data_IF_137221698096
#
_entry.id   IF_137221698096
#
_cell.length_a   1.000
_cell.length_b   1.000
_cell.length_c   1.000
_cell.angle_alpha   90.00
_cell.angle_beta   90.00
_cell.angle_gamma   90.00
#
_symmetry.space_group_name_H-M   'P 1'
#
loop_
_entity.id
_entity.type
_entity.pdbx_description
1 polymer ?
#
# COMPACT_ATOMS: atom_id res chain seq x y z
N UNK A 1 12.79 -13.48 -18.92
CA UNK A 1 13.47 -13.49 -17.57
C UNK A 1 12.40 -13.39 -16.75
N UNK A 2 12.36 -14.51 -15.85
CA UNK A 2 11.77 -13.83 -14.65
C UNK A 2 12.82 -13.35 -13.42
N UNK A 3 11.99 -12.38 -12.80
CA UNK A 3 12.87 -12.02 -11.62
C UNK A 3 12.63 -12.63 -10.65
N UNK A 4 13.46 -12.55 -9.82
CA UNK A 4 13.45 -13.24 -8.77
C UNK A 4 12.08 -13.08 -7.36
N UNK A 5 12.00 -14.15 -7.01
CA UNK A 5 10.60 -14.37 -5.92
C UNK A 5 11.11 -14.16 -4.64
N UNK A 6 10.52 -14.18 -3.56
CA UNK A 6 10.69 -14.52 -2.58
C UNK A 6 8.98 -14.91 -1.73
N UNK A 7 8.66 -15.66 -0.84
CA UNK A 7 7.70 -16.17 0.16
C UNK A 7 7.52 -14.92 0.85
N UNK A 8 5.98 -14.61 0.90
CA UNK A 8 5.99 -13.14 1.80
C UNK A 8 4.22 -13.53 1.97
N UNK A 9 4.58 -13.95 3.17
CA UNK A 9 2.72 -14.57 4.03
C UNK A 9 2.85 -16.01 3.33
N UNK A 10 1.91 -16.12 2.82
CA UNK A 10 1.27 -17.29 1.65
C UNK A 10 1.48 -17.14 -0.10
N UNK A 11 1.96 -15.98 -0.19
CA UNK A 11 2.21 -15.44 -1.96
C UNK A 11 3.69 -15.73 -2.32
N UNK A 12 4.33 -15.82 -3.42
CA UNK A 12 5.06 -15.77 -3.90
C UNK A 12 5.54 -14.74 -4.85
N UNK A 13 6.02 -13.45 -4.12
CA UNK A 13 6.27 -11.97 -4.65
C UNK A 13 7.41 -11.93 -5.37
N UNK A 14 7.78 -11.21 -6.40
CA UNK A 14 8.68 -10.61 -6.78
C UNK A 14 9.71 -9.53 -6.23
N UNK A 15 10.99 -9.64 -5.53
CA UNK A 15 11.40 -8.72 -5.29
C UNK A 15 11.85 -7.40 -5.25
N UNK A 16 11.43 -7.64 -6.39
CA UNK A 16 10.94 -5.91 -6.56
C UNK A 16 9.34 -5.79 -6.92
N UNK A 17 8.94 -4.81 -6.20
CA UNK A 17 7.36 -4.21 -6.07
C UNK A 17 7.23 -2.96 -6.68
N UNK A 18 5.97 -3.15 -7.78
CA UNK A 18 5.84 -1.34 -8.47
C UNK A 18 5.17 -0.38 -7.23
N UNK A 19 5.95 0.60 -7.08
CA UNK A 19 5.18 1.60 -6.51
C UNK A 19 4.26 2.79 -7.23
N UNK A 20 3.50 3.43 -6.93
CA UNK A 20 2.73 4.40 -7.77
C UNK A 20 2.69 5.59 -7.32
N UNK A 21 3.60 6.20 -6.72
CA UNK A 21 3.72 7.60 -6.00
C UNK A 21 4.27 8.86 -7.49
N UNK A 22 5.42 8.17 -8.18
CA UNK A 22 4.98 9.09 -10.13
C UNK A 22 3.37 8.67 -10.70
N UNK A 23 2.48 7.66 -10.35
CA UNK A 23 1.76 7.43 -11.44
C UNK A 23 0.53 8.27 -10.78
N UNK A 24 0.57 8.60 -9.86
CA UNK A 24 -0.69 9.46 -8.84
C UNK A 24 0.10 11.04 -8.57
N UNK A 25 0.79 11.35 -9.01
CA UNK A 25 1.41 12.70 -8.92
C UNK A 25 1.95 13.17 -7.27
N UNK A 26 2.13 11.73 -6.66
CA UNK A 26 3.02 11.95 -5.21
C UNK A 26 4.52 12.42 -5.09
N UNK A 27 4.80 13.25 -5.74
CA UNK A 27 6.22 13.67 -6.54
C UNK A 27 7.21 14.61 -5.20
N UNK A 28 6.36 14.44 -3.89
CA UNK A 28 6.91 15.02 -2.81
C UNK A 28 7.89 15.93 -3.15
N UNK A 29 8.49 16.67 -4.34
CA UNK A 29 8.91 17.94 -3.99
C UNK A 29 8.25 19.13 -4.82
N UNK A 30 7.07 19.04 -6.09
CA UNK A 30 6.77 20.27 -5.86
C UNK A 30 5.39 20.00 -6.63
N UNK A 31 4.49 21.10 -6.66
CA UNK A 31 2.95 20.77 -7.50
C UNK A 31 3.45 20.56 -8.70
N UNK A 32 3.48 21.12 -9.53
CA UNK A 32 3.88 21.14 -11.00
C UNK A 32 4.41 19.69 -11.59
N UNK A 33 5.62 19.42 -11.26
CA UNK A 33 5.63 17.92 -10.88
C UNK A 33 4.93 17.14 -10.49
N UNK A 34 3.71 17.14 -10.00
CA UNK A 34 2.98 16.20 -9.50
C UNK A 34 2.60 16.27 -10.11
N UNK A 35 1.50 17.50 -10.96
CA UNK A 35 0.64 17.33 -12.07
C UNK A 35 1.18 16.91 -13.51
N UNK A 36 2.06 17.09 -13.65
CA UNK A 36 3.08 16.47 -14.95
C UNK A 36 3.06 15.02 -15.10
N UNK A 37 3.28 14.35 -13.60
CA UNK A 37 3.66 13.11 -13.77
C UNK A 37 2.09 12.68 -13.54
N UNK A 38 0.88 12.93 -13.36
CA UNK A 38 -0.81 12.86 -13.51
C UNK A 38 -1.27 12.89 -14.72
N UNK A 39 -0.58 13.62 -15.80
CA UNK A 39 -0.68 13.90 -17.30
C UNK A 39 -0.29 13.13 -18.12
N UNK A 40 1.25 12.67 -17.75
CA UNK A 40 1.64 11.35 -18.27
C UNK A 40 1.38 10.24 -18.13
N UNK A 41 0.53 9.86 -16.89
CA UNK A 41 -0.05 8.74 -16.30
C UNK A 41 -1.03 8.71 -16.63
N UNK A 42 -1.89 8.61 -17.69
CA UNK A 42 -2.84 8.72 -18.45
C UNK A 42 -3.44 6.93 -17.83
N UNK A 43 -4.90 6.65 -17.61
CA UNK A 43 -4.91 5.16 -17.36
C UNK A 43 -4.98 4.13 -18.48
N UNK A 44 -4.58 4.33 -20.06
CA UNK A 44 -4.08 3.18 -20.71
C UNK A 44 -2.00 3.49 -20.55
N UNK A 45 -2.10 4.61 -19.81
CA UNK A 45 -0.07 4.19 -19.81
C UNK A 45 -0.13 3.51 -18.47
N UNK A 46 -0.83 3.68 -17.67
CA UNK A 46 -1.25 2.78 -16.10
C UNK A 46 -1.05 1.25 -16.32
N UNK A 47 -1.93 1.23 -17.78
CA UNK A 47 -2.92 -0.38 -17.88
C UNK A 47 -1.55 -1.09 -18.76
N UNK A 48 -0.44 -0.43 -19.67
CA UNK A 48 1.12 -0.61 -20.47
C UNK A 48 1.60 -0.74 -19.45
N UNK A 49 1.70 0.38 -18.17
CA UNK A 49 3.15 -0.07 -17.25
C UNK A 49 2.64 -1.62 -16.45
N UNK A 50 1.38 -1.55 -16.01
CA UNK A 50 1.11 -2.90 -15.25
C UNK A 50 1.69 -4.03 -16.24
N UNK A 51 0.96 -4.02 -17.45
CA UNK A 51 1.42 -4.98 -18.09
C UNK A 51 2.56 -5.54 -18.73
N UNK A 52 3.35 -4.41 -18.98
CA UNK A 52 4.73 -4.42 -18.75
C UNK A 52 5.36 -4.74 -17.52
N UNK A 53 5.17 -4.57 -16.63
CA UNK A 53 5.55 -5.17 -15.16
C UNK A 53 5.60 -6.64 -15.18
N UNK A 54 4.31 -7.08 -15.61
CA UNK A 54 3.66 -8.60 -15.27
C UNK A 54 4.92 -9.22 -16.27
N UNK A 55 5.05 -8.71 -17.67
CA UNK A 55 5.83 -9.27 -19.00
C UNK A 55 6.98 -9.84 -18.34
N UNK A 56 7.93 -8.35 -17.72
CA UNK A 56 9.20 -8.18 -17.26
C UNK A 56 9.12 -9.34 -15.51
N UNK A 57 8.59 -9.97 -15.23
CA UNK A 57 8.26 -10.47 -14.31
C UNK A 57 8.16 -10.22 -12.99
N UNK A 58 7.78 -8.55 -12.38
CA UNK A 58 7.50 -8.41 -11.55
C UNK A 58 5.95 -8.28 -11.25
N UNK A 59 5.49 -8.62 -10.43
CA UNK A 59 4.14 -9.56 -10.27
C UNK A 59 3.58 -9.22 -8.66
N UNK A 60 3.91 -7.70 -8.35
CA UNK A 60 3.17 -6.80 -6.79
C UNK A 60 3.43 -5.39 -7.60
N UNK A 61 1.87 -4.94 -7.06
CA UNK A 61 2.20 -3.93 -6.81
C UNK A 61 1.46 -3.16 -5.87
N UNK A 62 1.99 -2.23 -5.24
CA UNK A 62 1.90 -1.59 -3.96
C UNK A 62 0.99 -0.27 -4.38
N UNK A 63 -0.22 0.46 -4.09
CA UNK A 63 -0.79 1.99 -4.29
C UNK A 63 -1.25 2.80 -3.16
N UNK A 64 -1.55 3.88 -3.21
CA UNK A 64 -2.24 4.18 -2.28
C UNK A 64 -3.99 4.41 -2.45
N UNK A 65 -5.01 3.93 -2.36
CA UNK A 65 -6.22 3.19 -2.27
C UNK A 65 -6.73 5.27 -2.29
N UNK A 66 -6.98 5.54 -3.67
CA UNK A 66 -7.74 6.63 -4.24
C UNK A 66 -9.12 5.97 -5.08
N UNK A 67 -10.26 6.75 -5.17
CA UNK A 67 -11.10 6.44 -6.46
C UNK A 67 -10.58 6.13 -7.98
N UNK A 68 -9.34 7.17 -8.29
CA UNK A 68 -8.65 6.77 -10.01
C UNK A 68 -7.90 5.90 -9.87
N UNK A 69 -7.29 5.21 -8.43
CA UNK A 69 -6.34 4.03 -8.56
C UNK A 69 -7.16 2.81 -8.23
N UNK A 70 -8.02 3.06 -7.80
CA UNK A 70 -9.29 1.79 -7.47
C UNK A 70 -9.82 1.90 -9.09
N UNK A 71 -9.92 2.37 -10.14
CA UNK A 71 -10.66 2.54 -10.88
C UNK A 71 -10.04 1.82 -12.12
N UNK A 72 -8.59 2.03 -11.98
CA UNK A 72 -7.18 1.42 -12.70
C UNK A 72 -7.28 -0.10 -12.55
N UNK A 73 -7.00 -0.14 -11.03
CA UNK A 73 -7.09 -1.60 -10.67
C UNK A 73 -7.88 -2.21 -11.23
N UNK A 74 -9.76 -2.35 -11.32
CA UNK A 74 -10.25 -2.80 -11.78
C UNK A 74 -10.11 -2.93 -13.43
N UNK A 75 -10.07 -1.62 -14.19
CA UNK A 75 -9.47 -1.76 -15.36
C UNK A 75 -8.46 -3.17 -16.14
N UNK A 76 -7.49 -3.23 -15.32
CA UNK A 76 -6.91 -3.97 -15.03
C UNK A 76 -6.41 -5.27 -15.11
N UNK A 77 -7.68 -5.31 -14.00
CA UNK A 77 -8.24 -6.89 -13.66
C UNK A 77 -9.41 -7.41 -15.11
N UNK A 78 -9.85 -6.76 -15.43
CA UNK A 78 -10.92 -7.24 -16.74
C UNK A 78 -10.17 -7.53 -18.19
N UNK A 79 -9.22 -6.20 -17.81
CA UNK A 79 -8.22 -7.19 -19.39
C UNK A 79 -7.00 -8.38 -18.85
N UNK A 80 -7.72 -9.08 -18.13
CA UNK A 80 -7.02 -9.95 -17.53
C UNK A 80 -5.78 -10.02 -16.49
N UNK A 81 -5.51 -9.21 -16.29
CA UNK A 81 -4.59 -8.78 -15.40
C UNK A 81 -4.51 -9.32 -13.62
N UNK A 82 -3.19 -10.02 -13.66
CA UNK A 82 -3.27 -11.03 -12.50
C UNK A 82 -1.82 -10.31 -11.23
N UNK A 83 -1.59 -9.25 -11.48
CA UNK A 83 -0.71 -8.39 -10.62
C UNK A 83 -0.99 -8.76 -9.14
N UNK A 84 -0.47 -9.07 -8.02
CA UNK A 84 -0.61 -9.25 -6.34
C UNK A 84 -0.75 -7.52 -5.84
N UNK A 85 -2.16 -6.80 -5.35
CA UNK A 85 -2.05 -5.54 -5.38
C UNK A 85 -2.10 -5.33 -3.48
N UNK A 86 -0.89 -4.82 -3.22
CA UNK A 86 -0.90 -4.41 -1.60
C UNK A 86 -1.40 -2.89 -1.49
N UNK A 87 -2.31 -1.99 -0.45
CA UNK A 87 -3.38 -1.22 -0.48
C UNK A 87 -2.77 -0.60 0.67
N UNK A 88 -2.38 1.01 0.24
CA UNK A 88 -2.05 1.70 1.61
C UNK A 88 -2.91 2.48 2.09
N UNK A 89 -3.50 3.42 3.29
CA UNK A 89 -4.57 3.81 3.16
C UNK A 89 -4.32 5.52 2.25
N UNK A 90 -5.17 6.49 2.23
CA UNK A 90 -4.68 7.55 1.48
C UNK A 90 -5.12 8.43 3.46
N UNK A 91 -3.37 8.88 3.10
CA UNK A 91 -3.11 10.44 4.18
C UNK A 91 -3.82 9.46 5.39
N UNK A 92 -4.49 10.23 6.52
CA UNK A 92 -4.93 9.87 7.61
C UNK A 92 -6.60 9.33 7.56
N UNK A 93 -7.16 8.94 6.57
CA UNK A 93 -8.22 8.86 6.32
C UNK A 93 -8.99 7.16 7.06
N UNK A 94 -8.03 6.36 7.55
CA UNK A 94 -8.19 5.35 8.19
C UNK A 94 -8.07 5.48 9.71
N UNK A 95 -7.44 6.74 9.92
CA UNK A 95 -7.66 7.26 11.51
C UNK A 95 -8.85 7.90 11.65
N UNK A 96 -9.39 8.75 10.75
CA UNK A 96 -10.51 9.30 10.69
C UNK A 96 -11.70 8.72 10.35
N UNK A 97 -12.04 7.37 10.26
CA UNK A 97 -12.43 6.61 9.20
C UNK A 97 -12.03 5.21 9.57
N UNK A 98 -12.00 4.54 10.54
CA UNK A 98 -11.40 2.72 10.46
C UNK A 98 -12.95 2.24 9.69
N UNK A 99 -13.89 2.60 9.34
CA UNK A 99 -14.96 1.41 8.81
C UNK A 99 -13.93 1.72 7.17
N UNK A 100 -13.54 2.37 6.35
CA UNK A 100 -12.97 2.56 4.94
C UNK A 100 -11.62 1.32 4.93
N UNK A 101 -11.43 0.49 5.69
CA UNK A 101 -10.63 -0.65 6.07
C UNK A 101 -11.64 -1.59 5.30
N UNK A 102 -12.67 -1.96 5.64
CA UNK A 102 -13.79 -2.56 4.89
C UNK A 102 -14.05 -2.76 3.54
N UNK A 103 -14.25 -1.50 3.35
CA UNK A 103 -14.32 -1.16 1.29
C UNK A 103 -12.82 -1.18 1.32
N UNK A 104 -11.92 -0.99 1.57
CA UNK A 104 -10.63 -1.39 1.09
C UNK A 104 -10.78 -2.69 0.84
N UNK A 105 -10.97 -3.91 1.65
CA UNK A 105 -11.01 -5.10 1.87
C UNK A 105 -11.34 -5.75 0.35
N UNK A 106 -12.43 -4.79 -0.07
CA UNK A 106 -13.61 -5.78 -1.58
C UNK A 106 -12.42 -5.32 -2.76
N UNK A 107 -11.70 -4.63 -2.54
CA UNK A 107 -10.78 -4.62 -3.19
C UNK A 107 -9.61 -5.50 -3.98
N UNK A 108 -9.77 -6.84 -2.94
CA UNK A 108 -8.98 -8.13 -2.76
C UNK A 108 -7.58 -7.71 -2.62
N UNK A 109 -6.88 -6.78 -2.06
CA UNK A 109 -5.64 -6.53 -1.69
C UNK A 109 -4.78 -8.34 -0.88
N UNK A 110 -3.76 -8.28 -1.36
CA UNK A 110 -3.02 -9.50 -0.56
C UNK A 110 -2.83 -9.13 0.87
N UNK A 111 -2.32 -7.69 0.83
CA UNK A 111 -2.13 -6.86 2.10
C UNK A 111 -1.97 -5.56 2.18
N UNK A 112 -2.72 -4.74 3.23
CA UNK A 112 -3.30 -3.67 3.50
C UNK A 112 -2.35 -2.84 5.32
N UNK A 113 -1.71 -2.11 4.66
CA UNK A 113 -0.76 -1.09 6.05
C UNK A 113 -2.10 0.58 5.88
N UNK A 114 -1.97 0.95 6.79
CA UNK A 114 -2.12 1.89 7.55
C UNK A 114 -1.01 3.24 6.91
N UNK A 115 -0.95 4.63 6.64
CA UNK A 115 -0.35 5.27 6.05
C UNK A 115 0.41 5.69 7.31
N UNK A 116 1.96 5.39 6.65
CA UNK A 116 3.03 6.20 7.81
C UNK A 116 2.99 7.66 8.07
N UNK A 117 2.77 8.61 7.55
CA UNK A 117 2.63 10.13 8.59
C UNK A 117 1.07 10.07 9.03
N UNK A 118 -0.09 9.93 8.22
CA UNK A 118 -1.02 10.31 8.16
C UNK A 118 -1.88 9.32 9.46
N UNK A 119 -1.45 7.93 9.53
CA UNK A 119 -2.15 7.32 10.51
C UNK A 119 -1.24 6.69 11.64
N UNK A 120 0.10 6.30 11.59
CA UNK A 120 0.98 5.28 12.05
C UNK A 120 1.68 6.75 13.13
N UNK A 121 2.32 7.71 12.70
CA UNK A 121 2.64 8.87 13.06
C UNK A 121 1.48 10.12 13.58
N UNK A 122 0.78 9.94 13.03
CA UNK A 122 -0.68 10.99 13.97
C UNK A 122 -0.76 10.09 15.12
N UNK A 123 -0.63 8.73 15.26
CA UNK A 123 -1.18 8.26 16.08
C UNK A 123 0.04 8.00 17.58
N UNK A 124 1.09 7.93 17.06
CA UNK A 124 2.36 8.18 18.14
C UNK A 124 2.60 9.75 18.28
N UNK A 125 2.27 10.22 18.13
CA UNK A 125 2.39 11.80 18.15
C UNK A 125 1.55 12.44 19.50
N UNK A 126 0.07 11.77 19.14
CA UNK A 126 -0.90 11.85 19.80
C UNK A 126 -1.27 10.91 21.37
N UNK A 127 0.14 10.31 21.29
CA UNK A 127 -0.02 8.65 22.65
C UNK A 127 -1.34 7.92 22.54
N UNK A 128 -1.72 7.64 21.08
CA UNK A 128 -2.99 6.82 20.86
C UNK A 128 -2.82 5.44 20.07
N UNK A 129 -1.36 5.13 20.50
CA UNK A 129 -0.73 3.52 19.94
C UNK A 129 -1.84 2.65 20.43
N UNK A 130 -2.48 2.66 21.01
CA UNK A 130 -3.26 1.53 20.96
C UNK A 130 -4.86 1.87 19.87
N UNK A 131 -4.84 2.97 19.84
CA UNK A 131 -5.85 2.68 18.73
C UNK A 131 -5.24 2.63 17.28
N UNK A 132 -3.80 2.80 16.90
CA UNK A 132 -3.51 2.45 15.99
C UNK A 132 -3.11 0.84 15.74
N UNK A 133 -3.22 0.06 17.07
CA UNK A 133 -3.42 -1.49 17.16
C UNK A 133 -5.06 -1.73 16.69
N UNK A 134 -5.76 -0.91 17.14
CA UNK A 134 -7.14 -1.28 16.89
C UNK A 134 -7.32 -1.30 15.49
N UNK A 135 -6.66 -0.52 14.85
CA UNK A 135 -6.80 -0.23 13.02
C UNK A 135 -5.80 -1.47 12.48
N UNK A 136 -5.07 -2.44 13.54
CA UNK A 136 -4.66 -3.35 12.54
C UNK A 136 -5.27 -4.35 12.95
N UNK A 137 -5.75 -4.54 13.84
CA UNK A 137 -6.52 -5.79 14.14
C UNK A 137 -7.92 -5.80 13.32
N UNK A 138 -8.55 -4.58 13.08
CA UNK A 138 -9.11 -4.58 11.49
C UNK A 138 -8.94 -4.61 11.05
N UNK A 139 -7.30 -4.07 10.10
CA UNK A 139 -6.95 -5.11 8.97
C UNK A 139 -7.06 -6.60 9.04
N UNK A 140 -6.58 -7.19 10.19
CA UNK A 140 -6.43 -8.95 10.56
C UNK A 140 -7.79 -9.04 10.07
N UNK A 141 -8.59 -8.87 10.68
CA UNK A 141 -10.20 -9.43 10.98
C UNK A 141 -11.00 -9.52 9.08
N UNK A 142 -10.29 -8.87 8.52
CA UNK A 142 -10.71 -8.95 7.08
C UNK A 142 -9.49 -10.14 6.57
N UNK A 143 -8.92 -10.59 6.78
CA UNK A 143 -8.34 -11.82 6.65
C UNK A 143 -6.82 -11.44 5.38
N UNK A 144 -6.90 -10.25 5.37
CA UNK A 144 -5.48 -9.99 4.54
C UNK A 144 -4.10 -9.92 5.38
N UNK A 145 -3.31 -10.05 4.94
CA UNK A 145 -1.68 -9.05 5.38
C UNK A 145 -1.91 -8.13 6.74
N UNK A 146 -1.40 -7.93 7.08
CA UNK A 146 -1.45 -6.95 8.11
C UNK A 146 0.00 -6.06 7.64
N UNK A 147 0.18 -5.03 7.43
CA UNK A 147 1.05 -4.20 7.45
C UNK A 147 1.66 -2.94 8.26
N UNK A 148 2.29 -2.54 8.67
CA UNK A 148 2.92 -1.50 9.67
C UNK A 148 3.17 -0.26 8.59
N UNK A 149 3.23 0.69 7.80
CA UNK A 149 4.05 1.43 7.18
C UNK A 149 4.30 2.77 8.59
N UNK A 150 5.50 2.98 8.26
CA UNK A 150 5.96 3.97 9.20
C UNK A 150 7.34 5.12 8.81
N UNK A 151 7.66 5.99 9.42
CA UNK A 151 8.78 6.80 9.14
C UNK A 151 9.64 6.96 10.56
N UNK A 152 8.65 6.75 11.50
CA UNK A 152 9.54 6.56 12.56
C UNK A 152 9.98 5.03 13.70
N UNK A 153 11.16 4.32 13.32
CA UNK A 153 11.77 3.21 13.54
C UNK A 153 11.10 2.56 14.97
N UNK A 154 10.98 4.21 16.15
CA UNK A 154 10.69 3.66 17.38
C UNK A 154 9.12 2.87 17.19
N UNK A 155 8.19 2.98 16.28
CA UNK A 155 6.98 2.30 16.08
C UNK A 155 7.52 0.94 15.72
N UNK A 156 8.41 0.22 14.73
CA UNK A 156 8.52 -0.95 15.04
C UNK A 156 9.10 -1.40 16.20
N UNK A 157 10.15 -1.41 17.14
CA UNK A 157 10.21 -1.30 18.52
C UNK A 157 9.56 -1.48 18.98
N UNK A 158 8.22 -1.12 19.36
CA UNK A 158 7.35 -0.82 20.33
C UNK A 158 6.65 -2.02 19.82
N UNK A 159 6.19 -1.52 18.18
CA UNK A 159 5.55 -3.46 18.03
C UNK A 159 5.89 -4.98 18.04
N UNK A 160 7.13 -4.97 18.31
CA UNK A 160 8.19 -6.37 17.99
C UNK A 160 7.73 -6.59 19.64
N UNK A 161 8.00 -5.59 20.58
CA UNK A 161 8.30 -5.77 22.23
C UNK A 161 7.03 -6.21 22.91
N UNK A 162 5.71 -5.22 21.45
CA UNK A 162 4.92 -5.95 22.50
C UNK A 162 3.65 -6.81 21.73
N UNK A 163 4.22 -7.22 20.36
CA UNK A 163 3.64 -8.42 19.56
C UNK A 163 2.67 -7.96 19.01
N UNK A 164 3.08 -7.25 17.89
CA UNK A 164 1.48 -6.78 17.65
C UNK A 164 0.75 -7.47 16.70
N UNK A 165 1.31 -8.64 16.09
CA UNK A 165 0.78 -9.71 15.20
C UNK A 165 1.16 -8.86 13.57
N UNK A 166 2.00 -8.03 13.46
CA UNK A 166 2.18 -7.81 11.79
C UNK A 166 2.95 -8.54 10.84
N UNK A 167 2.31 -9.03 10.07
CA UNK A 167 2.85 -9.52 8.77
C UNK A 167 4.12 -9.24 8.14
N UNK A 168 4.03 -7.44 7.62
CA UNK A 168 4.80 -6.99 7.18
C UNK A 168 5.65 -5.53 7.74
N UNK A 169 6.56 -5.25 7.42
CA UNK A 169 6.84 -3.45 7.49
C UNK A 169 7.36 -2.87 6.20
N UNK A 170 6.19 -1.26 6.09
CA UNK A 170 6.76 -0.38 4.90
C UNK A 170 7.53 0.46 5.71
N UNK A 171 8.73 0.68 5.46
CA UNK A 171 9.97 1.60 5.81
C UNK A 171 10.37 2.72 4.63
N UNK A 172 10.97 4.06 5.27
CA UNK A 172 11.60 4.56 4.49
C UNK A 172 12.76 4.09 5.34
N UNK A 173 14.29 4.46 4.78
CA UNK A 173 15.90 4.24 4.97
C UNK A 173 15.63 4.87 6.80
N UNK A 174 15.94 3.57 7.47
CA UNK A 174 16.14 3.89 8.88
C UNK A 174 17.32 4.29 8.92
#
# INVERSE_FOLDING_TARGET
>A
MSLPTVQFGQYQISRLIMGDNPIYGYAHFNQLLSEHQKEANTSDQVMATLRRAEEVGVNAWQNTLTERSAADLQRYRDRGGTIHYFCLSRGGYWYDDPSLIDEAAKHGPIGMAPHGSGVAGRCFQENRLDYLRDILKRIRDTGVMVGLSVHNPRIIEIAEEEDWDIDYYMTARI
#
